data_IF_800130933275
#
_entry.id   IF_800130933275
#
_cell.length_a   1.000
_cell.length_b   1.000
_cell.length_c   1.000
_cell.angle_alpha   90.00
_cell.angle_beta   90.00
_cell.angle_gamma   90.00
#
_symmetry.space_group_name_H-M   'P 1'
#
loop_
_entity.id
_entity.type
_entity.pdbx_description
1 polymer ?
#
# COMPACT_ATOMS: atom_id res chain seq x y z
N UNK A 1 -17.03 -2.97 36.45
CA UNK A 1 -17.07 -3.38 34.94
C UNK A 1 -17.71 -2.61 34.40
N UNK A 2 -19.33 -3.04 34.24
CA UNK A 2 -20.00 -1.97 33.43
C UNK A 2 -20.29 -0.97 32.77
N UNK A 3 -19.27 0.22 33.69
CA UNK A 3 -19.54 1.81 33.80
C UNK A 3 -18.05 1.82 32.92
N UNK A 4 -17.27 0.63 33.27
CA UNK A 4 -15.80 1.31 32.01
C UNK A 4 -16.00 1.20 31.29
N UNK A 5 -16.97 0.00 30.42
CA UNK A 5 -16.77 -0.95 29.00
C UNK A 5 -17.63 0.72 28.48
N UNK A 6 -18.69 1.14 28.89
CA UNK A 6 -19.52 1.80 28.48
C UNK A 6 -19.33 3.33 28.48
N UNK A 7 -18.15 3.73 29.24
CA UNK A 7 -17.35 5.09 28.93
C UNK A 7 -15.91 4.78 27.65
N UNK A 8 -15.79 3.60 27.72
CA UNK A 8 -15.08 3.26 26.61
C UNK A 8 -15.50 3.17 25.06
N UNK A 9 -16.94 2.75 25.37
CA UNK A 9 -17.61 2.28 23.91
C UNK A 9 -18.22 3.91 23.17
N UNK A 10 -18.10 4.74 24.59
CA UNK A 10 -18.83 6.27 24.00
C UNK A 10 -17.30 6.94 23.82
N UNK A 11 -16.29 6.86 24.01
CA UNK A 11 -15.00 7.57 23.57
C UNK A 11 -14.40 6.68 22.75
N UNK A 12 -15.00 5.67 22.06
CA UNK A 12 -14.27 5.17 20.76
C UNK A 12 -15.49 5.36 19.88
N UNK A 13 -16.52 6.00 20.22
CA UNK A 13 -17.25 6.65 19.21
C UNK A 13 -17.31 7.90 18.58
N UNK A 14 -16.78 8.67 19.95
CA UNK A 14 -16.16 9.95 20.21
C UNK A 14 -15.28 10.30 18.92
N UNK A 15 -14.12 9.34 19.44
CA UNK A 15 -12.49 9.58 18.56
C UNK A 15 -12.71 8.66 16.77
N UNK A 16 -14.24 8.59 16.55
CA UNK A 16 -14.50 8.02 15.24
C UNK A 16 -13.56 6.93 14.76
N UNK A 17 -13.24 6.21 15.81
CA UNK A 17 -12.01 5.09 15.31
C UNK A 17 -12.47 4.42 14.04
N UNK A 18 -13.69 4.56 13.53
CA UNK A 18 -13.69 3.73 12.43
C UNK A 18 -13.77 3.97 11.01
N UNK A 19 -13.83 5.87 11.14
CA UNK A 19 -13.49 6.44 10.39
C UNK A 19 -12.51 6.68 9.56
N UNK A 20 -11.44 7.06 11.20
CA UNK A 20 -10.40 7.36 10.47
C UNK A 20 -9.23 5.39 10.56
N UNK A 21 -9.68 4.32 10.78
CA UNK A 21 -9.38 3.25 10.46
C UNK A 21 -9.94 2.84 8.77
N UNK A 22 -11.14 3.35 8.21
CA UNK A 22 -11.35 3.46 7.04
C UNK A 22 -10.69 4.38 6.33
N UNK A 23 -10.56 5.33 6.63
CA UNK A 23 -9.40 6.43 5.64
C UNK A 23 -7.61 5.92 5.73
N UNK A 24 -7.09 5.24 6.52
CA UNK A 24 -6.03 4.60 6.84
C UNK A 24 -5.90 3.41 5.93
N UNK A 25 -7.12 3.04 5.78
CA UNK A 25 -7.18 1.33 4.73
C UNK A 25 -7.40 1.68 3.62
N UNK A 26 -8.00 2.83 3.20
CA UNK A 26 -8.42 3.80 1.72
C UNK A 26 -7.25 4.19 1.32
N UNK A 27 -6.42 4.74 2.02
CA UNK A 27 -4.91 5.21 1.70
C UNK A 27 -3.68 4.30 1.12
N UNK A 28 -4.04 3.39 2.00
CA UNK A 28 -3.30 1.77 1.90
C UNK A 28 -3.51 1.57 0.79
N UNK A 29 -4.59 0.86 0.32
CA UNK A 29 -4.89 -0.10 -0.52
C UNK A 29 -5.10 1.51 -2.09
N UNK A 30 -5.09 2.62 -2.30
CA UNK A 30 -4.92 3.51 -2.86
C UNK A 30 -3.66 3.21 -3.33
N UNK A 31 -2.66 3.01 -2.01
CA UNK A 31 -1.28 3.18 -2.92
C UNK A 31 -0.08 2.12 -3.35
N UNK A 32 -1.39 0.82 -3.25
CA UNK A 32 -0.67 -0.03 -3.99
C UNK A 32 -0.30 -0.59 -5.45
N UNK A 33 -1.44 0.56 -6.15
CA UNK A 33 -1.49 0.49 -7.50
C UNK A 33 0.03 1.09 -7.95
N UNK A 34 0.14 2.55 -7.81
CA UNK A 34 1.50 2.91 -8.12
C UNK A 34 2.54 2.44 -7.53
N UNK A 35 2.45 1.85 -6.29
CA UNK A 35 3.69 1.58 -5.69
C UNK A 35 4.03 0.17 -7.07
N UNK A 36 3.28 -1.03 -7.42
CA UNK A 36 2.98 -1.81 -8.00
C UNK A 36 3.88 -1.41 -9.84
N UNK A 37 2.98 -0.42 -10.06
CA UNK A 37 3.64 0.26 -11.12
C UNK A 37 5.11 0.68 -10.85
N UNK A 38 5.62 1.36 -9.82
CA UNK A 38 6.58 2.12 -9.57
C UNK A 38 7.76 0.61 -9.98
N UNK A 39 7.80 -0.23 -9.00
CA UNK A 39 8.15 -1.75 -9.27
C UNK A 39 8.00 -2.24 -10.57
N UNK A 40 7.53 -2.37 -11.10
CA UNK A 40 7.56 -2.63 -12.66
C UNK A 40 8.26 -1.94 -13.70
N UNK A 41 8.31 -0.28 -13.42
CA UNK A 41 8.95 0.20 -14.31
C UNK A 41 10.49 0.16 -13.73
N UNK A 42 10.77 0.15 -12.49
CA UNK A 42 11.96 -0.05 -11.60
C UNK A 42 13.10 -1.34 -12.27
N UNK A 43 12.20 -2.36 -12.62
CA UNK A 43 12.97 -3.89 -12.77
C UNK A 43 12.47 -3.81 -14.50
N UNK A 44 11.78 -3.53 -15.19
CA UNK A 44 12.11 -3.02 -16.65
C UNK A 44 13.45 -1.96 -17.01
N UNK A 45 13.74 -1.05 -15.96
CA UNK A 45 14.80 -0.60 -16.34
C UNK A 45 16.31 -1.39 -15.75
N UNK A 46 15.95 -1.98 -14.31
CA UNK A 46 17.06 -2.91 -13.92
C UNK A 46 17.51 -4.24 -15.12
N UNK A 47 16.48 -4.49 -15.85
CA UNK A 47 16.73 -5.84 -16.62
C UNK A 47 17.56 -5.12 -17.82
N UNK A 48 18.01 -3.37 -18.33
CA UNK A 48 18.84 -3.26 -19.16
C UNK A 48 20.13 -3.06 -18.24
N UNK A 49 20.35 -3.07 -16.94
CA UNK A 49 21.95 -2.89 -16.34
C UNK A 49 22.22 -4.20 -16.29
N UNK A 50 21.36 -5.35 -15.60
CA UNK A 50 21.72 -6.38 -14.74
C UNK A 50 21.40 -7.77 -15.45
N UNK A 51 20.28 -7.63 -16.43
CA UNK A 51 20.28 -8.67 -17.51
C UNK A 51 18.85 -9.09 -17.21
N UNK A 52 17.97 -10.39 -17.72
CA UNK A 52 16.75 -10.38 -17.52
C UNK A 52 16.89 -11.53 -17.01
N UNK A 53 17.90 -12.24 -16.37
CA UNK A 53 17.67 -13.69 -15.32
C UNK A 53 17.62 -13.41 -14.48
N UNK A 54 18.19 -12.18 -13.47
CA UNK A 54 18.27 -11.82 -12.61
C UNK A 54 16.83 -11.48 -12.04
N UNK A 55 16.64 -10.60 -12.79
CA UNK A 55 15.17 -9.63 -13.08
C UNK A 55 13.70 -10.50 -13.24
N UNK A 56 13.89 -11.88 -13.49
CA UNK A 56 12.94 -12.51 -13.83
C UNK A 56 13.24 -13.73 -12.40
N UNK A 57 13.89 -13.96 -11.75
CA UNK A 57 14.01 -14.43 -10.34
C UNK A 57 13.37 -13.33 -9.34
N UNK A 58 13.44 -12.17 -9.64
CA UNK A 58 12.61 -10.99 -8.14
C UNK A 58 10.99 -11.39 -9.49
N UNK A 59 11.32 -10.88 -10.35
CA UNK A 59 9.50 -11.41 -10.85
C UNK A 59 8.87 -12.60 -10.19
N UNK A 60 9.21 -13.59 -10.29
CA UNK A 60 9.06 -15.10 -9.73
C UNK A 60 9.09 -15.04 -7.87
N UNK A 61 9.66 -14.21 -7.56
CA UNK A 61 9.50 -14.42 -6.10
C UNK A 61 8.38 -12.91 -5.78
N UNK A 62 7.89 -12.09 -6.32
CA UNK A 62 6.83 -11.22 -6.08
C UNK A 62 5.47 -11.91 -6.43
N UNK A 63 5.24 -12.52 -7.69
CA UNK A 63 4.43 -13.61 -8.23
C UNK A 63 4.25 -14.72 -7.02
N UNK A 64 4.93 -15.73 -6.08
CA UNK A 64 5.26 -16.27 -5.39
C UNK A 64 4.49 -15.80 -3.78
N UNK A 65 4.77 -14.51 -3.90
CA UNK A 65 4.79 -14.08 -2.80
C UNK A 65 2.89 -13.66 -2.42
N UNK A 66 2.58 -13.15 -4.48
CA UNK A 66 1.25 -12.78 -3.93
C UNK A 66 0.25 -13.70 -4.15
N UNK A 67 0.79 -14.92 -4.47
CA UNK A 67 0.09 -16.18 -4.79
C UNK A 67 -0.57 -16.78 -3.62
N UNK A 68 0.46 -16.37 -2.47
CA UNK A 68 -0.17 -16.58 -1.46
C UNK A 68 -1.30 -16.04 -0.18
N UNK A 69 -1.82 -15.08 -1.64
CA UNK A 69 -2.68 -13.41 -0.45
C UNK A 69 -3.96 -13.43 -1.33
N UNK A 70 -3.61 -14.37 -2.45
CA UNK A 70 -4.60 -14.09 -3.61
C UNK A 70 -4.73 -15.57 -4.38
N UNK A 71 -5.88 -15.82 -4.95
CA UNK A 71 -6.16 -17.23 -4.74
C UNK A 71 -5.02 -17.69 -6.60
N UNK A 72 -5.38 -18.97 -6.70
CA UNK A 72 -4.46 -19.06 -8.36
C UNK A 72 -4.84 -18.80 -9.18
N UNK A 73 -6.32 -18.89 -9.60
CA UNK A 73 -7.16 -17.78 -10.25
C UNK A 73 -7.46 -16.60 -10.60
N UNK A 74 -7.31 -16.01 -9.33
CA UNK A 74 -6.82 -14.29 -9.79
C UNK A 74 -4.88 -14.31 -9.96
N UNK A 75 -4.48 -14.76 -9.42
CA UNK A 75 -3.12 -14.83 -9.61
C UNK A 75 -2.62 -14.71 -10.76
N UNK A 76 -3.16 -15.94 -11.35
CA UNK A 76 -2.45 -16.19 -13.16
C UNK A 76 -3.72 -15.70 -14.42
N UNK A 77 -4.79 -15.21 -13.86
CA UNK A 77 -5.29 -14.19 -14.85
C UNK A 77 -5.35 -12.66 -14.36
N UNK A 78 -5.65 -12.21 -13.53
CA UNK A 78 -5.19 -10.82 -13.39
C UNK A 78 -3.67 -10.18 -12.76
N UNK A 79 -3.07 -11.00 -11.61
CA UNK A 79 -2.02 -10.23 -11.10
C UNK A 79 -1.05 -10.47 -12.18
N UNK A 80 -0.44 -11.88 -12.33
CA UNK A 80 0.84 -12.02 -13.40
C UNK A 80 1.10 -11.27 -14.87
N UNK A 81 -0.17 -11.56 -15.27
CA UNK A 81 -0.28 -10.21 -16.30
C UNK A 81 -0.05 -8.51 -16.28
N UNK A 82 -0.40 -8.76 -15.01
CA UNK A 82 -0.55 -6.74 -14.46
C UNK A 82 1.00 -6.41 -14.32
N UNK A 83 1.66 -7.61 -13.60
CA UNK A 83 3.05 -6.93 -13.41
C UNK A 83 3.86 -7.31 -14.30
N UNK A 84 3.54 -8.30 -15.89
CA UNK A 84 4.25 -8.21 -16.70
C UNK A 84 4.21 -7.29 -17.91
N UNK A 85 2.52 -6.69 -17.75
CA UNK A 85 2.72 -5.39 -18.35
C UNK A 85 3.02 -4.27 -17.77
N UNK A 86 3.08 -3.78 -16.74
CA UNK A 86 4.10 -2.80 -15.75
C UNK A 86 5.75 -3.30 -15.91
N UNK A 87 6.30 -4.44 -16.24
CA UNK A 87 7.55 -4.71 -16.81
C UNK A 87 7.87 -3.69 -17.80
N UNK A 88 7.62 -4.35 -18.99
CA UNK A 88 7.64 -3.66 -19.98
C UNK A 88 7.40 -2.12 -20.46
N UNK A 89 7.19 -1.49 -19.22
CA UNK A 89 7.51 -0.17 -19.16
C UNK A 89 8.64 0.69 -18.88
N UNK A 90 9.55 0.71 -19.90
CA UNK A 90 10.58 1.09 -19.60
C UNK A 90 11.26 2.17 -19.28
N UNK A 91 10.21 3.27 -19.02
CA UNK A 91 10.55 4.59 -18.68
C UNK A 91 10.34 4.78 -17.04
N UNK A 92 11.49 5.25 -16.80
CA UNK A 92 12.00 5.51 -15.68
C UNK A 92 11.21 6.79 -14.64
N UNK A 93 10.67 7.51 -15.49
CA UNK A 93 9.89 8.53 -15.45
C UNK A 93 8.67 8.12 -14.59
N UNK A 94 8.49 6.94 -14.99
CA UNK A 94 7.02 6.10 -14.30
C UNK A 94 7.60 5.41 -13.29
N UNK A 95 8.67 5.10 -12.97
CA UNK A 95 8.99 3.86 -11.67
C UNK A 95 9.00 5.49 -10.28
N UNK A 96 9.83 6.42 -10.88
CA UNK A 96 10.08 7.69 -9.56
C UNK A 96 8.15 8.38 -9.50
N UNK A 97 7.72 8.31 -10.45
CA UNK A 97 6.49 9.01 -10.28
C UNK A 97 5.62 7.92 -9.27
N UNK A 98 5.51 6.65 -9.96
CA UNK A 98 4.73 5.81 -8.96
C UNK A 98 5.35 6.21 -7.52
N UNK A 99 5.87 5.72 -7.18
CA UNK A 99 6.90 5.47 -5.71
C UNK A 99 6.65 7.02 -5.31
N UNK A 100 6.51 8.17 -5.73
CA UNK A 100 6.43 9.56 -5.34
C UNK A 100 4.67 9.45 -4.86
N UNK A 101 3.86 8.97 -5.91
CA UNK A 101 2.59 8.68 -5.68
C UNK A 101 2.32 8.18 -4.43
N UNK A 102 2.83 7.27 -4.46
CA UNK A 102 2.56 5.59 -3.31
C UNK A 102 3.58 6.43 -2.05
N UNK A 103 4.28 7.52 -2.09
CA UNK A 103 4.80 7.52 -0.16
C UNK A 103 3.92 9.01 -0.63
N UNK A 104 3.38 9.72 -1.23
CA UNK A 104 2.44 11.09 -0.34
C UNK A 104 0.80 10.03 0.22
N UNK A 105 0.81 9.31 -0.86
CA UNK A 105 -0.84 8.21 0.03
C UNK A 105 -0.46 7.84 1.24
N UNK A 106 1.16 6.76 1.49
CA UNK A 106 1.45 6.56 2.79
C UNK A 106 1.43 7.43 4.02
N UNK A 107 1.76 9.09 3.33
CA UNK A 107 1.89 9.79 4.25
C UNK A 107 0.63 10.00 4.84
N UNK A 108 -0.37 10.06 3.32
CA UNK A 108 -2.26 10.03 4.71
C UNK A 108 -2.48 9.13 5.18
N UNK A 109 -1.99 7.92 5.54
CA UNK A 109 -2.12 6.80 6.10
C UNK A 109 -1.47 7.33 7.88
N UNK A 110 -0.22 7.68 8.03
CA UNK A 110 0.69 8.74 9.04
C UNK A 110 -0.13 9.61 9.50
N UNK A 111 -0.92 10.47 8.67
CA UNK A 111 -1.76 11.83 9.20
C UNK A 111 -2.74 11.22 9.96
N UNK A 112 -3.56 10.27 9.46
CA UNK A 112 -5.02 9.86 9.74
C UNK A 112 -4.56 8.75 11.19
N UNK A 113 -3.51 8.19 11.15
CA UNK A 113 -3.45 7.34 12.34
C UNK A 113 -2.71 8.32 13.59
N UNK A 114 -2.19 9.90 12.84
CA UNK A 114 -1.65 10.75 13.97
C UNK A 114 -2.62 11.15 14.23
N UNK A 115 -3.54 11.63 13.47
CA UNK A 115 -5.01 12.16 14.38
C UNK A 115 -5.95 11.24 15.07
N UNK A 116 -5.64 9.85 14.86
CA UNK A 116 -6.41 9.18 15.92
C UNK A 116 -6.04 9.44 17.19
N UNK A 117 -4.40 9.56 17.35
CA UNK A 117 -3.48 8.95 18.16
C UNK A 117 -4.13 10.63 19.40
N UNK A 118 -3.98 11.91 18.68
CA UNK A 118 -3.97 13.41 19.13
C UNK A 118 -5.82 13.28 19.70
N UNK A 119 -7.04 12.63 18.79
CA UNK A 119 -8.00 12.07 19.45
C UNK A 119 -7.96 11.29 20.66
N UNK A 120 -7.54 10.77 20.61
CA UNK A 120 -7.51 9.73 21.43
C UNK A 120 -6.85 9.90 22.89
N UNK A 121 -6.03 10.53 22.63
CA UNK A 121 -4.82 10.97 23.56
C UNK A 121 -5.18 13.17 24.31
N UNK A 122 -5.82 13.61 23.45
CA UNK A 122 -6.83 14.98 23.73
C UNK A 122 -5.02 15.67 23.80
N UNK A 123 -4.17 15.34 23.07
CA UNK A 123 -3.48 16.35 22.85
C UNK A 123 -3.77 17.52 21.41
N UNK A 124 -4.11 18.89 22.71
CA UNK A 124 -4.20 19.83 21.47
C UNK A 124 -3.02 20.07 20.89
N UNK A 125 -3.34 20.72 19.56
CA UNK A 125 -2.22 21.32 18.63
C UNK A 125 -1.99 22.88 19.26
N UNK A 126 -0.75 23.00 19.31
CA UNK A 126 -0.22 24.78 19.87
C UNK A 126 0.27 25.09 18.24
#
# INVERSE_FOLDING_TARGET
MTLLTVRLVERFLEVRVMGLAAEMTYYALLSIFPLTAALGASLGFLERLIGSEDVEQVENMIIATLSTIFSAAVTDDLVAPMIRGLLQQERAGFAVGGLLISLFLASRVFRSAIDTLDAAYRVEER
#
